data_IF_778704061475
#
_entry.id   IF_778704061475
#
_cell.length_a   1.000
_cell.length_b   1.000
_cell.length_c   1.000
_cell.angle_alpha   90.00
_cell.angle_beta   90.00
_cell.angle_gamma   90.00
#
_symmetry.space_group_name_H-M   'P 1'
#
loop_
_entity.id
_entity.type
_entity.pdbx_description
1 polymer ?
#
# COMPACT_ATOMS: atom_id res chain seq x y z
N UNK A 1 6.22 -1.93 -14.27
CA UNK A 1 5.48 -2.30 -13.45
C UNK A 1 5.62 -1.79 -12.15
N UNK A 2 4.74 -0.99 -11.88
CA UNK A 2 4.51 -0.06 -10.57
C UNK A 2 3.99 -1.37 -9.28
N UNK A 3 4.47 -1.20 -8.15
CA UNK A 3 4.26 -1.96 -6.88
C UNK A 3 3.08 -1.12 -6.46
N UNK A 4 2.92 -1.05 -4.98
CA UNK A 4 1.53 -0.69 -4.22
C UNK A 4 1.89 1.12 -3.90
N UNK A 5 1.59 1.82 -5.00
CA UNK A 5 1.68 3.22 -4.83
C UNK A 5 0.66 4.15 -4.24
N UNK A 6 1.77 4.75 -3.40
CA UNK A 6 1.04 5.97 -2.66
C UNK A 6 1.22 7.64 -2.86
N UNK A 7 0.63 8.56 -2.66
CA UNK A 7 0.28 9.75 -3.23
C UNK A 7 -0.71 10.47 -3.22
N UNK A 8 -0.57 11.83 -3.93
CA UNK A 8 -1.96 12.76 -4.22
C UNK A 8 -2.59 11.80 -5.36
N UNK A 9 -3.64 12.91 -5.59
CA UNK A 9 -4.60 11.86 -7.19
C UNK A 9 -5.70 10.79 -6.99
N UNK A 10 -5.54 10.70 -5.75
CA UNK A 10 -6.22 9.03 -5.31
C UNK A 10 -7.45 9.03 -5.36
N UNK A 11 -8.59 9.50 -6.44
CA UNK A 11 -9.63 10.19 -6.13
C UNK A 11 -10.77 9.15 -6.08
N UNK A 12 -10.51 7.88 -5.96
CA UNK A 12 -11.11 6.92 -5.76
C UNK A 12 -10.28 6.22 -5.19
N UNK A 13 -10.29 6.53 -4.04
CA UNK A 13 -9.07 5.70 -3.18
C UNK A 13 -9.33 4.01 -3.54
N UNK A 14 -7.84 3.54 -3.84
CA UNK A 14 -7.49 2.43 -3.89
C UNK A 14 -6.43 1.63 -3.25
N UNK A 15 -5.00 2.10 -3.55
CA UNK A 15 -4.23 1.73 -2.43
C UNK A 15 -3.77 2.97 -1.28
N UNK A 16 -4.61 3.83 -1.58
CA UNK A 16 -4.52 5.17 -0.71
C UNK A 16 -5.70 4.71 0.25
N UNK A 17 -6.72 3.59 0.11
CA UNK A 17 -7.15 3.41 1.28
C UNK A 17 -7.14 2.53 2.43
N UNK A 18 -5.71 2.60 2.61
CA UNK A 18 -4.63 2.29 3.55
C UNK A 18 -4.31 3.14 4.11
N UNK A 19 -4.19 4.18 4.04
CA UNK A 19 -4.03 5.58 5.07
C UNK A 19 -5.64 5.93 5.03
N UNK A 20 -6.49 6.01 4.77
CA UNK A 20 -7.70 6.07 5.15
C UNK A 20 -8.56 5.03 6.68
N UNK A 21 -7.77 3.78 6.12
CA UNK A 21 -7.96 2.81 7.27
C UNK A 21 -7.79 2.94 8.53
N UNK A 22 -6.31 3.94 8.29
CA UNK A 22 -5.62 4.02 9.75
C UNK A 22 -5.62 5.45 10.25
N UNK A 23 -5.64 6.58 9.20
CA UNK A 23 -5.81 7.74 9.69
C UNK A 23 -7.05 7.88 10.72
N UNK A 24 -6.41 8.42 12.36
CA UNK A 24 -7.30 9.04 13.15
C UNK A 24 -7.55 7.83 13.94
N UNK A 25 -7.20 6.48 13.60
CA UNK A 25 -8.03 5.47 14.69
C UNK A 25 -7.10 5.50 15.77
N UNK A 26 -7.68 4.68 17.01
CA UNK A 26 -6.71 4.74 18.33
C UNK A 26 -6.65 3.32 18.09
N UNK A 27 -7.12 2.25 17.30
CA UNK A 27 -6.87 0.87 17.17
C UNK A 27 -6.90 0.16 15.97
N UNK A 28 -5.73 -0.16 15.61
CA UNK A 28 -5.82 -0.61 13.70
C UNK A 28 -4.94 -1.59 14.28
N UNK A 29 -6.16 -2.51 12.83
CA UNK A 29 -5.71 -4.48 13.32
C UNK A 29 -4.45 -4.01 11.52
N UNK A 30 -3.72 -5.05 12.27
CA UNK A 30 -2.45 -5.44 11.30
C UNK A 30 -1.94 -6.70 10.95
N UNK A 31 -2.64 -7.14 9.75
CA UNK A 31 -1.83 -8.74 9.26
C UNK A 31 -0.77 -8.77 8.77
N UNK A 32 -0.26 -9.84 8.91
CA UNK A 32 1.05 -9.88 9.31
C UNK A 32 1.98 -9.82 8.19
N UNK A 33 1.32 -9.68 6.63
CA UNK A 33 2.09 -9.50 5.71
C UNK A 33 2.82 -8.17 5.46
N UNK A 34 2.97 -7.71 4.31
CA UNK A 34 3.72 -6.58 3.70
C UNK A 34 3.43 -5.94 2.49
N UNK A 35 4.14 -4.75 2.13
CA UNK A 35 4.02 -4.64 0.64
C UNK A 35 5.21 -3.92 0.18
N UNK A 36 5.33 -4.00 -0.66
CA UNK A 36 6.81 -2.91 -1.18
C UNK A 36 5.81 -1.64 -1.64
N UNK A 37 6.16 -0.07 -1.52
CA UNK A 37 5.55 1.05 -1.22
C UNK A 37 6.36 2.09 -2.29
N UNK A 38 5.82 2.60 -3.14
CA UNK A 38 6.23 3.29 -4.21
C UNK A 38 5.48 4.98 -4.07
N UNK A 39 6.32 5.61 -4.15
CA UNK A 39 5.50 7.01 -4.90
C UNK A 39 5.17 7.11 -5.83
N UNK A 40 3.64 7.94 -5.96
CA UNK A 40 3.10 7.82 -7.04
C UNK A 40 3.86 8.96 -8.16
N UNK A 41 4.32 9.82 -7.83
CA UNK A 41 5.09 10.03 -8.29
C UNK A 41 6.50 10.08 -8.96
N UNK A 42 7.09 9.58 -8.04
CA UNK A 42 8.27 8.38 -8.68
C UNK A 42 8.33 7.29 -9.77
N UNK A 43 6.85 6.85 -9.87
CA UNK A 43 6.02 6.00 -10.85
C UNK A 43 5.91 6.91 -12.01
N UNK A 44 5.29 7.79 -11.78
CA UNK A 44 5.68 8.86 -12.85
C UNK A 44 6.50 9.19 -13.76
N UNK A 45 7.56 9.89 -13.27
CA UNK A 45 9.07 9.99 -13.34
C UNK A 45 9.66 8.50 -14.39
N UNK A 46 9.14 6.98 -13.60
CA UNK A 46 9.70 5.95 -14.06
C UNK A 46 9.29 5.62 -15.43
N UNK A 47 8.07 5.88 -15.66
CA UNK A 47 7.57 5.97 -17.31
C UNK A 47 8.47 6.81 -17.92
N UNK A 48 8.21 8.26 -17.71
CA UNK A 48 9.03 9.15 -18.84
C UNK A 48 10.43 8.41 -19.00
N UNK A 49 11.21 7.74 -17.81
CA UNK A 49 12.59 7.19 -18.09
C UNK A 49 12.31 6.00 -18.52
N UNK A 50 11.39 5.09 -18.85
CA UNK A 50 11.42 4.08 -19.28
C UNK A 50 11.33 4.05 -20.58
N UNK A 51 10.69 5.02 -21.06
CA UNK A 51 10.36 5.75 -22.30
C UNK A 51 11.67 5.99 -23.29
N UNK A 52 12.47 6.89 -22.22
CA UNK A 52 13.55 7.48 -23.18
C UNK A 52 14.80 6.96 -22.97
N UNK A 53 14.65 5.83 -21.86
CA UNK A 53 15.71 4.69 -21.67
C UNK A 53 15.78 3.28 -21.51
N UNK A 54 14.49 2.93 -21.38
CA UNK A 54 14.19 1.42 -21.66
C UNK A 54 14.83 0.20 -22.65
N UNK A 55 15.17 -0.12 -22.65
CA UNK A 55 15.37 -1.62 -23.61
C UNK A 55 14.16 -1.98 -24.21
N UNK A 56 14.10 -2.12 -25.74
CA UNK A 56 12.65 -2.97 -26.00
C UNK A 56 12.39 -4.39 -25.58
N UNK A 57 11.35 -4.61 -25.12
CA UNK A 57 11.09 -6.01 -24.53
C UNK A 57 11.49 -6.21 -22.76
N UNK A 58 12.32 -4.98 -22.07
CA UNK A 58 12.51 -5.29 -21.31
C UNK A 58 11.13 -4.69 -19.70
N UNK A 59 11.52 -5.57 -18.82
CA UNK A 59 10.57 -5.08 -17.40
C UNK A 59 11.02 -4.34 -16.54
N UNK A 60 10.68 -3.01 -16.31
CA UNK A 60 10.99 -2.37 -14.66
C UNK A 60 10.14 -2.73 -14.00
N UNK A 61 10.84 -3.23 -12.93
CA UNK A 61 9.87 -3.09 -11.21
C UNK A 61 10.18 -1.47 -10.86
N UNK A 62 9.21 -0.30 -10.48
CA UNK A 62 9.28 0.47 -10.04
C UNK A 62 8.81 0.23 -8.64
N UNK A 63 9.97 0.49 -7.96
CA UNK A 63 9.34 -0.14 -7.09
C UNK A 63 10.12 0.55 -5.90
N UNK A 64 9.53 1.26 -4.81
CA UNK A 64 10.07 1.93 -3.28
C UNK A 64 10.87 1.12 -2.22
N UNK A 65 10.20 1.45 -1.04
CA UNK A 65 10.69 0.62 0.21
C UNK A 65 9.48 -0.42 0.67
N UNK A 66 10.22 -1.58 1.40
CA UNK A 66 8.99 -2.53 1.68
C UNK A 66 8.98 -2.15 3.06
N UNK A 67 8.11 -2.20 3.27
CA UNK A 67 7.03 -2.20 4.80
C UNK A 67 6.18 -3.49 5.13
N UNK A 68 5.92 -3.98 6.05
CA UNK A 68 5.23 -4.80 7.19
C UNK A 68 3.98 -3.88 7.16
N UNK A 69 2.68 -4.32 7.50
CA UNK A 69 1.63 -3.56 7.50
C UNK A 69 1.76 -2.55 8.75
N UNK A 70 2.11 -3.69 9.99
CA UNK A 70 2.65 -2.60 11.11
C UNK A 70 3.38 -1.78 10.84
N UNK A 71 4.66 -1.47 10.51
CA UNK A 71 5.12 -0.11 9.91
C UNK A 71 5.19 0.48 9.05
N UNK A 72 4.43 0.36 8.23
CA UNK A 72 3.48 1.48 7.54
C UNK A 72 2.90 2.19 8.68
N UNK A 73 1.80 1.37 9.14
CA UNK A 73 0.99 2.28 10.23
C UNK A 73 1.68 2.96 11.20
N UNK A 74 2.62 2.58 11.85
CA UNK A 74 3.63 3.49 12.63
C UNK A 74 3.87 4.69 11.96
N UNK A 75 4.51 4.52 10.67
CA UNK A 75 5.33 5.28 10.10
C UNK A 75 4.25 6.54 9.89
N UNK A 76 2.66 5.90 9.44
CA UNK A 76 1.79 6.73 8.99
C UNK A 76 1.34 7.73 10.55
N UNK A 77 0.89 6.74 11.54
CA UNK A 77 1.12 7.37 13.09
C UNK A 77 1.95 8.84 13.29
N UNK A 78 3.47 8.33 13.20
CA UNK A 78 4.25 9.57 13.42
C UNK A 78 4.40 10.61 12.32
N UNK A 79 3.68 10.30 10.89
CA UNK A 79 3.41 11.85 10.21
C UNK A 79 2.66 12.25 10.43
N UNK A 80 1.46 11.57 10.76
CA UNK A 80 0.29 12.45 11.12
C UNK A 80 -0.16 12.97 13.03
N UNK A 81 0.99 12.41 13.45
CA UNK A 81 0.88 12.68 15.12
C UNK A 81 -0.39 12.23 15.91
N UNK A 82 -0.63 11.03 15.51
CA UNK A 82 -1.87 9.99 15.73
C UNK A 82 -1.34 9.14 16.66
N UNK A 83 -1.67 8.95 17.37
CA UNK A 83 -1.61 7.61 19.19
C UNK A 83 -1.92 6.46 18.53
N UNK A 84 -1.70 5.12 17.76
CA UNK A 84 -2.12 4.03 17.15
C UNK A 84 -1.61 3.27 18.37
N UNK A 85 -2.58 2.01 18.57
CA UNK A 85 -2.35 1.08 19.00
C UNK A 85 -2.28 -0.25 17.78
N UNK A 86 -1.48 -0.91 17.66
CA UNK A 86 -1.81 -1.36 16.29
C UNK A 86 -1.72 -3.48 17.11
N UNK A 87 -2.64 -4.16 16.66
CA UNK A 87 -3.43 -5.10 17.14
C UNK A 87 -3.01 -6.18 16.30
N UNK A 88 -1.83 -6.87 16.14
CA UNK A 88 -1.72 -7.79 15.41
C UNK A 88 -2.14 -9.27 15.16
N UNK A 89 -2.81 -9.40 14.19
CA UNK A 89 -3.50 -10.49 14.14
C UNK A 89 -2.72 -11.33 13.45
N UNK A 90 -2.97 -12.62 13.59
CA UNK A 90 -2.39 -14.01 13.58
C UNK A 90 -3.00 -14.61 12.23
N UNK A 91 -2.38 -15.40 11.18
CA UNK A 91 -2.48 -16.02 10.50
C UNK A 91 -3.82 -17.17 10.35
N UNK A 92 -3.98 -17.38 10.53
CA UNK A 92 -5.17 -18.62 11.12
C UNK A 92 -6.16 -18.10 11.48
N UNK A 93 -6.56 -17.05 11.77
CA UNK A 93 -7.66 -16.29 12.57
C UNK A 93 -8.07 -15.44 10.79
N UNK A 94 -7.12 -15.13 10.08
CA UNK A 94 -7.49 -14.08 8.69
C UNK A 94 -7.89 -15.40 8.10
N UNK A 95 -7.75 -16.51 8.08
CA UNK A 95 -7.82 -18.01 7.38
C UNK A 95 -8.93 -18.41 7.18
N UNK A 96 -10.06 -18.25 8.51
CA UNK A 96 -11.29 -18.38 9.54
C UNK A 96 -12.04 -17.83 8.99
N UNK A 97 -11.74 -16.20 9.11
CA UNK A 97 -12.33 -15.19 8.74
C UNK A 97 -12.97 -15.33 7.41
N UNK A 98 -11.51 -15.68 6.29
CA UNK A 98 -11.55 -15.84 4.88
C UNK A 98 -12.92 -16.99 4.06
N UNK A 99 -12.40 -18.16 4.99
CA UNK A 99 -13.40 -18.74 4.67
C UNK A 99 -15.07 -18.85 5.34
N UNK A 100 -15.26 -18.35 6.31
CA UNK A 100 -16.80 -17.56 6.90
C UNK A 100 -16.83 -16.55 5.02
N UNK A 101 -16.20 -15.89 5.09
CA UNK A 101 -16.28 -15.18 3.80
C UNK A 101 -16.88 -15.35 2.86
N UNK A 102 -15.94 -16.57 2.00
CA UNK A 102 -16.18 -17.55 0.95
C UNK A 102 -17.87 -18.02 0.79
N UNK A 103 -17.99 -18.61 2.58
CA UNK A 103 -19.63 -19.53 2.42
C UNK A 103 -20.56 -18.31 2.47
N UNK A 104 -20.56 -16.98 2.65
CA UNK A 104 -21.14 -16.15 2.84
C UNK A 104 -21.39 -15.78 0.97
N UNK A 105 -20.35 -15.42 0.54
CA UNK A 105 -20.58 -15.53 -0.82
C UNK A 105 -21.28 -16.10 -1.76
N UNK A 106 -21.13 -17.46 -1.33
CA UNK A 106 -22.06 -18.90 -2.03
C UNK A 106 -23.56 -18.75 -1.41
N UNK A 107 -23.94 -18.11 -0.56
CA UNK A 107 -25.38 -18.06 0.17
C UNK A 107 -25.95 -16.67 -0.62
N UNK A 108 -24.94 -15.69 -1.71
CA UNK A 108 -25.42 -15.00 -2.64
C UNK A 108 -25.16 -13.09 -2.31
N UNK A 109 -24.41 -13.17 -0.60
CA UNK A 109 -23.83 -12.10 0.19
C UNK A 109 -23.00 -11.97 -0.57
N UNK A 110 -22.66 -10.27 -1.02
CA UNK A 110 -21.58 -9.88 -1.47
C UNK A 110 -20.21 -9.67 -0.91
N UNK A 111 -19.32 -10.21 -0.31
CA UNK A 111 -18.17 -9.88 0.23
C UNK A 111 -16.62 -9.87 -0.65
N UNK A 112 -16.27 -8.48 0.03
CA UNK A 112 -14.29 -8.59 -0.47
C UNK A 112 -13.82 -9.41 0.53
N UNK A 113 -14.33 -9.85 1.46
CA UNK A 113 -13.83 -11.25 2.28
C UNK A 113 -14.21 -12.63 1.57
N UNK A 114 -12.86 -13.29 1.46
CA UNK A 114 -12.41 -14.15 0.95
C UNK A 114 -11.28 -14.87 0.73
N UNK A 115 -10.94 -16.02 1.19
CA UNK A 115 -9.68 -16.96 1.38
C UNK A 115 -8.91 -16.11 0.42
N UNK A 116 -8.51 -15.99 -0.28
CA UNK A 116 -7.72 -15.52 -1.39
C UNK A 116 -7.30 -13.89 -0.84
N UNK A 117 -8.47 -13.39 -0.39
CA UNK A 117 -7.86 -11.80 -0.04
C UNK A 117 -6.93 -11.91 1.54
N UNK A 118 -7.75 -13.19 2.27
CA UNK A 118 -7.29 -13.41 3.67
C UNK A 118 -6.18 -13.47 3.33
N UNK A 119 -5.27 -14.25 2.46
CA UNK A 119 -4.40 -15.12 2.27
C UNK A 119 -3.18 -14.18 1.42
N UNK A 120 -3.51 -13.16 0.58
CA UNK A 120 -3.19 -11.84 0.54
C UNK A 120 -2.08 -11.09 1.48
N UNK A 121 -3.51 -11.00 2.87
CA UNK A 121 -2.65 -9.72 3.38
C UNK A 121 -1.69 -10.92 4.68
N UNK A 122 -1.32 -12.12 4.03
CA UNK A 122 -0.39 -12.87 4.88
C UNK A 122 1.04 -12.70 4.32
N UNK A 123 0.95 -12.27 3.33
CA UNK A 123 2.17 -12.51 2.12
C UNK A 123 3.06 -10.93 2.57
N UNK A 124 4.11 -11.06 2.74
CA UNK A 124 5.19 -10.10 2.11
C UNK A 124 5.45 -10.02 0.86
N UNK A 125 4.56 -9.35 0.44
CA UNK A 125 4.90 -8.77 -1.55
C UNK A 125 6.03 -7.86 -0.88
N UNK A 126 7.29 -8.27 -1.43
CA UNK A 126 8.94 -7.40 -1.21
C UNK A 126 9.22 -7.07 -2.36
N UNK A 127 9.95 -5.95 -3.06
CA UNK A 127 10.63 -6.45 -4.23
C UNK A 127 11.79 -5.40 -3.99
N UNK A 128 12.71 -5.51 -5.10
CA UNK A 128 14.13 -4.70 -5.23
C UNK A 128 13.87 -3.70 -6.38
N UNK A 129 14.14 -2.75 -6.46
CA UNK A 129 14.46 -1.79 -7.81
C UNK A 129 15.69 -1.64 -8.18
N UNK A 130 16.21 -2.86 -7.72
CA UNK A 130 18.20 -2.16 -8.58
C UNK A 130 18.16 -2.16 -10.11
N UNK A 131 17.26 -3.00 -10.61
CA UNK A 131 17.22 -2.41 -12.09
C UNK A 131 16.91 -1.51 -12.26
N UNK A 132 15.76 -0.58 -12.08
CA UNK A 132 15.25 0.45 -12.99
C UNK A 132 16.21 1.79 -12.24
N UNK A 133 16.89 1.44 -11.03
CA UNK A 133 17.72 2.66 -10.65
C UNK A 133 18.98 2.17 -10.95
N UNK A 134 19.38 1.31 -11.73
CA UNK A 134 20.86 0.92 -12.66
C UNK A 134 20.43 1.66 -14.05
N UNK A 135 19.14 1.22 -14.70
CA UNK A 135 19.11 1.34 -16.51
C UNK A 135 18.57 2.40 -16.59
N UNK A 136 17.28 2.64 -15.70
CA UNK A 136 16.78 3.74 -15.93
C UNK A 136 17.41 5.28 -14.83
N UNK A 137 18.11 5.39 -14.45
CA UNK A 137 18.64 6.06 -13.39
C UNK A 137 18.27 7.18 -12.26
N UNK A 138 16.73 6.14 -11.70
CA UNK A 138 15.67 6.50 -11.11
C UNK A 138 16.33 6.48 -9.89
N UNK A 139 15.44 7.92 -9.04
CA UNK A 139 15.90 7.93 -7.58
C UNK A 139 14.58 7.98 -6.79
N UNK A 140 14.58 7.27 -6.12
CA UNK A 140 13.10 6.67 -5.25
C UNK A 140 13.12 7.27 -4.11
N UNK A 141 12.11 8.38 -3.31
CA UNK A 141 11.82 8.99 -2.22
C UNK A 141 12.02 8.57 -1.18
N UNK A 142 11.64 8.43 -0.21
CA UNK A 142 11.32 7.70 1.22
C UNK A 142 9.57 8.06 0.66
N UNK A 143 8.92 6.97 1.65
CA UNK A 143 7.48 6.49 1.94
C UNK A 143 6.87 7.72 2.39
N UNK A 144 7.70 8.12 3.64
CA UNK A 144 7.17 9.22 4.68
C UNK A 144 6.46 10.40 3.47
N UNK A 145 7.45 10.91 2.72
CA UNK A 145 6.96 12.03 1.74
C UNK A 145 5.98 11.57 0.75
N UNK A 146 5.79 10.58 0.73
CA UNK A 146 4.94 9.89 -0.22
C UNK A 146 3.56 9.96 0.59
N UNK A 147 3.19 9.58 2.23
CA UNK A 147 2.32 9.60 3.03
C UNK A 147 1.76 11.24 3.48
N UNK A 148 2.74 11.93 3.37
CA UNK A 148 2.79 13.39 3.40
C UNK A 148 2.03 13.66 2.57
N UNK A 149 2.29 13.75 1.33
CA UNK A 149 1.10 14.21 0.09
C UNK A 149 0.06 13.92 0.13
N UNK A 150 -0.48 12.42 0.64
CA UNK A 150 -1.23 11.47 0.04
C UNK A 150 -2.76 12.19 1.33
N UNK A 151 -1.88 12.36 2.51
CA UNK A 151 -2.77 12.60 3.49
C UNK A 151 -3.38 14.25 3.67
N UNK A 152 -1.92 15.08 3.26
CA UNK A 152 -2.69 16.74 2.78
C UNK A 152 -3.57 16.88 1.59
N UNK A 153 -3.43 15.77 0.36
CA UNK A 153 -4.80 15.63 -0.67
C UNK A 153 -5.56 15.24 -0.06
N UNK A 154 -5.64 14.06 0.56
CA UNK A 154 -7.51 13.90 1.21
C UNK A 154 -7.95 14.40 2.11
N UNK A 155 -7.25 15.28 2.98
CA UNK A 155 -7.54 16.35 3.77
C UNK A 155 -8.22 17.45 3.02
N UNK A 156 -7.33 17.59 2.03
CA UNK A 156 -7.61 19.08 1.18
C UNK A 156 -9.55 18.86 0.60
N UNK A 157 -9.31 17.45 0.16
CA UNK A 157 -10.54 16.95 -0.43
C UNK A 157 -11.78 16.04 0.50
N UNK A 158 -11.71 16.89 1.84
CA UNK A 158 -12.64 16.05 2.73
C UNK A 158 -12.86 14.76 2.79
N UNK A 159 -11.57 14.02 2.40
CA UNK A 159 -11.82 12.06 2.25
C UNK A 159 -11.37 11.68 4.00
N UNK A 160 -10.82 12.38 4.44
CA UNK A 160 -9.89 12.58 6.10
C UNK A 160 -11.07 13.59 7.21
N UNK A 161 -11.16 12.35 8.40
CA UNK A 161 -12.09 12.66 9.22
C UNK A 161 -11.32 14.15 9.95
N UNK A 162 -11.87 15.31 10.21
CA UNK A 162 -11.66 16.10 10.71
C UNK A 162 -11.07 16.42 12.32
#
# INVERSE_FOLDING_TARGET
CPTFMIGAWDSRPSSGRIILMGYGRRIVFCPPGGKNFVAANDVARGIVAALARGNSGERYLLAGENYSYAEFYRLLAERTGHCQHLIHIPAWSLRIIGAIGDLLGKAGLRSEVSRTNMRILCIGNYYTNAKSIRELELHYRPLAEAIDEAVAWFRLHGMLPK
#
